data_IF_234908589280
#
_entry.id   IF_234908589280
#
_cell.length_a   1.000
_cell.length_b   1.000
_cell.length_c   1.000
_cell.angle_alpha   90.00
_cell.angle_beta   90.00
_cell.angle_gamma   90.00
#
_symmetry.space_group_name_H-M   'P 1'
#
loop_
_entity.id
_entity.type
_entity.pdbx_description
1 polymer ?
#
# COMPACT_ATOMS: atom_id res chain seq x y z
N UNK A 1 -24.55 4.79 -26.93
CA UNK A 1 -23.67 5.95 -25.87
C UNK A 1 -22.28 5.15 -25.00
N UNK A 2 -21.23 4.80 -25.70
CA UNK A 2 -20.24 4.19 -24.60
C UNK A 2 -19.87 5.35 -23.53
N UNK A 3 -19.79 4.99 -22.56
CA UNK A 3 -18.91 6.10 -21.69
C UNK A 3 -17.63 5.57 -20.76
N UNK A 4 -16.28 6.19 -21.47
CA UNK A 4 -15.10 5.54 -20.45
C UNK A 4 -14.52 6.24 -19.58
N UNK A 5 -13.94 5.67 -18.71
CA UNK A 5 -13.16 6.38 -17.60
C UNK A 5 -11.72 5.82 -18.42
N UNK A 6 -10.44 6.65 -17.80
CA UNK A 6 -9.55 6.73 -18.78
C UNK A 6 -8.38 6.86 -17.32
N UNK A 7 -7.09 6.27 -17.99
CA UNK A 7 -5.70 6.51 -17.48
C UNK A 7 -4.76 6.54 -18.02
N UNK A 8 -3.35 7.11 -17.74
CA UNK A 8 -2.24 6.82 -18.39
C UNK A 8 -1.69 5.94 -17.86
N UNK A 9 -1.20 4.68 -18.71
CA UNK A 9 -0.41 4.14 -18.06
C UNK A 9 1.24 4.94 -17.86
N UNK A 10 1.71 3.85 -17.25
CA UNK A 10 4.02 4.18 -17.28
C UNK A 10 4.39 3.70 -18.47
N UNK A 11 3.83 2.96 -19.46
CA UNK A 11 4.06 2.80 -20.71
C UNK A 11 3.87 4.02 -21.81
N UNK A 12 3.20 4.96 -21.00
CA UNK A 12 2.51 5.87 -21.97
C UNK A 12 1.47 5.80 -22.93
N UNK A 13 0.89 4.96 -23.05
CA UNK A 13 -0.69 4.20 -23.22
C UNK A 13 -1.74 4.88 -22.71
N UNK A 14 -2.92 4.69 -23.07
CA UNK A 14 -3.62 5.18 -22.46
C UNK A 14 -4.84 4.18 -22.23
N UNK A 15 -5.11 3.84 -21.46
CA UNK A 15 -6.13 2.61 -20.97
C UNK A 15 -7.37 3.54 -20.49
N UNK A 16 -8.46 2.98 -21.85
CA UNK A 16 -10.07 3.43 -21.49
C UNK A 16 -10.72 1.98 -20.75
N UNK A 17 -11.31 2.16 -20.01
CA UNK A 17 -12.41 1.08 -19.09
C UNK A 17 -13.84 1.82 -19.68
N UNK A 18 -14.74 1.13 -19.97
CA UNK A 18 -15.96 1.30 -20.19
C UNK A 18 -17.06 1.31 -19.04
N UNK A 19 -17.90 1.73 -18.90
CA UNK A 19 -18.04 2.20 -17.28
C UNK A 19 -19.33 0.96 -17.69
N UNK A 20 -19.73 0.70 -18.06
CA UNK A 20 -21.28 -0.42 -17.91
C UNK A 20 -20.32 -1.71 -18.26
N UNK A 21 -19.80 -2.14 -19.27
CA UNK A 21 -19.65 -3.63 -19.48
C UNK A 21 -17.72 -3.85 -19.03
N UNK A 22 -17.31 -3.05 -18.22
CA UNK A 22 -15.81 -2.96 -17.53
C UNK A 22 -14.83 -3.65 -18.87
N UNK A 23 -15.25 -3.54 -19.69
CA UNK A 23 -14.17 -4.08 -20.77
C UNK A 23 -13.22 -2.52 -20.97
N UNK A 24 -12.12 -3.27 -21.40
CA UNK A 24 -10.55 -2.44 -21.49
C UNK A 24 -9.83 -1.99 -22.89
N UNK A 25 -9.87 -0.86 -23.14
CA UNK A 25 -9.64 -0.47 -24.60
C UNK A 25 -8.08 0.51 -24.41
N UNK A 26 -7.52 0.05 -25.10
CA UNK A 26 -6.11 0.85 -25.42
C UNK A 26 -5.90 1.49 -26.72
N UNK A 27 -5.38 3.30 -25.89
CA UNK A 27 -4.76 3.85 -26.96
C UNK A 27 -3.68 4.59 -26.85
N UNK A 28 -2.55 4.12 -28.10
CA UNK A 28 -1.56 4.17 -28.28
C UNK A 28 -1.34 5.61 -28.22
N UNK A 29 0.09 5.96 -28.51
CA UNK A 29 0.56 7.63 -28.59
C UNK A 29 0.26 7.82 -30.04
N UNK A 30 0.52 7.75 -31.05
CA UNK A 30 -0.22 7.26 -32.33
C UNK A 30 -1.38 7.85 -32.71
N UNK A 31 -2.54 7.47 -32.10
CA UNK A 31 -4.09 7.60 -32.02
C UNK A 31 -4.09 8.99 -32.14
N UNK A 32 -4.98 9.43 -33.06
CA UNK A 32 -5.51 10.88 -33.32
C UNK A 32 -6.09 12.01 -32.23
N UNK A 33 -6.52 10.58 -31.22
CA UNK A 33 -7.00 11.36 -29.93
C UNK A 33 -6.28 11.03 -28.64
N UNK A 34 -5.13 10.98 -28.46
CA UNK A 34 -4.34 10.49 -27.58
C UNK A 34 -3.82 12.20 -26.64
N UNK A 35 -3.55 13.35 -27.66
CA UNK A 35 -3.29 14.43 -27.07
C UNK A 35 -4.79 15.03 -26.09
N UNK A 36 -6.06 14.87 -26.87
CA UNK A 36 -7.34 15.35 -26.75
C UNK A 36 -7.33 14.22 -25.17
N UNK A 37 -7.11 13.05 -25.04
CA UNK A 37 -7.13 12.63 -24.07
C UNK A 37 -6.36 12.68 -22.98
N UNK A 38 -5.44 13.11 -22.87
CA UNK A 38 -4.36 13.83 -22.24
C UNK A 38 -5.04 14.89 -21.53
N UNK A 39 -5.33 15.85 -22.50
CA UNK A 39 -6.21 17.06 -22.27
C UNK A 39 -7.16 17.10 -21.36
N UNK A 40 -7.59 15.77 -20.95
CA UNK A 40 -9.35 15.64 -20.27
C UNK A 40 -8.91 14.43 -19.18
N UNK A 41 -7.88 14.17 -18.84
CA UNK A 41 -7.65 13.48 -18.15
C UNK A 41 -8.08 13.43 -16.57
N UNK A 42 -8.98 12.73 -16.12
CA UNK A 42 -9.60 12.86 -14.50
C UNK A 42 -11.04 13.13 -15.28
N UNK A 43 -11.37 12.60 -16.38
CA UNK A 43 -13.44 13.13 -16.58
C UNK A 43 -13.39 11.81 -17.49
N UNK A 44 -14.68 11.72 -17.22
CA UNK A 44 -15.20 10.68 -18.51
C UNK A 44 -15.16 11.37 -19.76
N UNK A 45 -15.32 10.10 -20.57
CA UNK A 45 -15.17 10.43 -22.15
C UNK A 45 -15.80 9.41 -22.67
N UNK A 46 -17.03 10.30 -23.13
CA UNK A 46 -17.95 9.61 -24.06
C UNK A 46 -17.59 9.74 -25.72
N UNK A 47 -18.43 8.12 -26.17
CA UNK A 47 -18.02 8.35 -27.55
C UNK A 47 -19.40 7.56 -28.42
N UNK A 48 -19.79 8.65 -29.19
CA UNK A 48 -20.86 8.41 -29.95
C UNK A 48 -20.78 8.56 -30.99
N UNK A 49 -20.81 7.80 -32.38
CA UNK A 49 -20.77 7.63 -33.37
C UNK A 49 -19.66 8.40 -33.84
N UNK A 50 -18.11 8.13 -33.23
CA UNK A 50 -17.34 8.52 -33.73
C UNK A 50 -16.87 10.15 -33.18
N UNK A 51 -18.04 10.78 -32.07
CA UNK A 51 -17.89 12.29 -31.69
C UNK A 51 -17.53 11.73 -29.98
N UNK A 52 -16.05 12.47 -29.75
CA UNK A 52 -15.61 11.73 -28.61
C UNK A 52 -16.42 13.55 -27.66
N UNK A 53 -16.92 12.85 -26.42
CA UNK A 53 -17.32 14.45 -25.42
C UNK A 53 -16.63 14.09 -24.29
N UNK A 54 -15.82 15.11 -23.39
CA UNK A 54 -15.28 14.89 -21.96
C UNK A 54 -16.90 15.62 -20.99
N UNK A 55 -17.34 14.93 -19.80
CA UNK A 55 -17.71 16.03 -18.69
C UNK A 55 -17.05 15.15 -17.48
N UNK A 56 -17.35 16.12 -16.37
CA UNK A 56 -16.32 15.87 -15.22
C UNK A 56 -17.44 15.05 -13.78
N UNK A 57 -18.70 14.54 -14.40
CA UNK A 57 -19.22 13.92 -13.47
C UNK A 57 -18.64 12.16 -13.58
N UNK A 58 -17.69 12.08 -12.70
CA UNK A 58 -17.30 10.24 -12.05
C UNK A 58 -16.88 10.31 -10.69
N UNK A 59 -17.05 9.32 -10.51
CA UNK A 59 -16.77 9.16 -8.60
C UNK A 59 -15.87 7.76 -9.15
N UNK A 60 -15.01 7.45 -9.88
CA UNK A 60 -14.65 5.56 -9.98
C UNK A 60 -13.18 5.59 -10.31
N UNK A 61 -12.96 4.41 -9.94
CA UNK A 61 -11.72 3.81 -9.84
C UNK A 61 -11.01 3.73 -11.18
N UNK A 62 -9.51 4.15 -11.15
CA UNK A 62 -8.33 3.72 -12.24
C UNK A 62 -7.76 2.11 -12.11
N UNK A 63 -7.40 1.43 -13.32
CA UNK A 63 -6.85 0.49 -12.81
C UNK A 63 -5.64 0.60 -13.79
N UNK A 64 -4.36 0.36 -13.39
CA UNK A 64 -3.10 0.08 -14.05
C UNK A 64 -2.72 -1.00 -14.10
N UNK A 65 -2.91 -1.46 -15.22
CA UNK A 65 -2.46 -2.71 -16.30
C UNK A 65 -1.98 -2.42 -17.38
N UNK A 66 -0.84 -3.00 -18.16
CA UNK A 66 -0.42 -3.16 -19.14
C UNK A 66 -0.71 -4.23 -20.01
N UNK A 67 -1.47 -3.48 -20.95
CA UNK A 67 -2.31 -4.13 -22.18
C UNK A 67 -2.28 -3.66 -23.62
N UNK A 68 -2.55 -4.66 -24.60
CA UNK A 68 -2.33 -3.92 -26.21
C UNK A 68 -3.14 -3.18 -26.90
N UNK A 69 -2.73 -2.43 -27.91
CA UNK A 69 -3.17 -1.70 -28.72
C UNK A 69 -4.30 -2.32 -29.31
N UNK A 70 -5.39 -1.28 -29.64
CA UNK A 70 -6.05 -1.19 -30.61
C UNK A 70 -5.75 -0.49 -31.82
N UNK A 71 -6.05 -0.89 -33.13
CA UNK A 71 -6.03 -0.28 -34.68
C UNK A 71 -7.69 -0.40 -34.45
N UNK A 72 -8.17 0.82 -34.85
CA UNK A 72 -9.95 1.54 -34.91
C UNK A 72 -9.98 0.39 -36.33
N UNK A 73 -10.57 -0.95 -35.91
CA UNK A 73 -11.22 -1.76 -37.17
C UNK A 73 -12.60 -2.39 -36.80
N UNK A 74 -13.40 -2.12 -37.23
CA UNK A 74 -14.83 -2.42 -36.88
C UNK A 74 -15.37 -3.96 -36.71
N UNK A 75 -15.94 -3.77 -35.86
CA UNK A 75 -17.47 -5.25 -36.37
C UNK A 75 -16.64 -6.68 -35.87
N UNK A 76 -16.36 -7.30 -34.77
CA UNK A 76 -16.97 -8.63 -34.87
C UNK A 76 -16.52 -9.03 -33.39
N UNK A 77 -17.28 -8.90 -32.76
CA UNK A 77 -17.19 -9.57 -31.44
C UNK A 77 -16.41 -11.41 -31.11
N UNK A 78 -14.87 -10.89 -30.93
CA UNK A 78 -14.27 -11.97 -30.99
C UNK A 78 -13.79 -12.47 -29.31
N UNK A 79 -14.51 -13.05 -28.85
CA UNK A 79 -14.55 -13.44 -27.59
C UNK A 79 -13.10 -14.41 -27.18
N UNK A 80 -12.23 -13.35 -26.80
CA UNK A 80 -10.49 -13.87 -27.04
C UNK A 80 -10.21 -13.59 -25.28
N UNK A 81 -10.64 -14.56 -24.97
CA UNK A 81 -10.33 -14.84 -23.46
C UNK A 81 -8.98 -14.50 -23.43
N UNK A 82 -8.01 -13.69 -23.22
CA UNK A 82 -6.71 -13.09 -23.22
C UNK A 82 -6.47 -14.59 -21.93
N UNK A 83 -5.85 -15.72 -22.42
CA UNK A 83 -4.97 -16.50 -21.17
C UNK A 83 -4.10 -15.72 -20.71
N UNK A 84 -3.77 -15.70 -19.02
CA UNK A 84 -2.53 -15.66 -18.34
C UNK A 84 -1.53 -15.90 -19.20
N UNK A 85 -0.49 -14.93 -19.42
CA UNK A 85 0.72 -15.97 -19.36
C UNK A 85 1.34 -16.32 -18.42
N UNK A 86 1.30 -18.08 -17.80
CA UNK A 86 2.12 -17.96 -17.23
C UNK A 86 3.64 -18.21 -17.19
N UNK A 87 4.58 -17.12 -16.44
CA UNK A 87 5.63 -17.09 -16.28
C UNK A 87 6.46 -18.04 -15.47
N UNK A 88 7.23 -18.93 -15.10
CA UNK A 88 7.99 -19.40 -14.18
C UNK A 88 8.85 -18.88 -14.34
N UNK A 89 9.45 -18.39 -13.28
CA UNK A 89 11.32 -18.20 -12.68
C UNK A 89 11.81 -19.46 -11.92
N UNK A 90 12.94 -20.27 -12.26
CA UNK A 90 13.91 -20.70 -11.63
C UNK A 90 14.64 -20.29 -10.32
N UNK A 91 14.72 -20.86 -9.33
CA UNK A 91 14.80 -20.30 -8.42
C UNK A 91 16.67 -19.84 -8.47
N UNK A 92 17.42 -20.14 -9.04
CA UNK A 92 18.68 -19.98 -9.37
C UNK A 92 18.86 -18.91 -10.54
N UNK A 93 17.27 -18.38 -11.02
CA UNK A 93 17.54 -16.97 -11.50
C UNK A 93 17.13 -15.65 -10.92
N UNK A 94 17.40 -16.27 -9.10
CA UNK A 94 16.36 -14.78 -8.84
C UNK A 94 18.00 -13.92 -8.09
N UNK A 95 17.98 -12.68 -8.54
CA UNK A 95 18.97 -11.97 -8.22
C UNK A 95 18.67 -11.60 -6.77
N UNK A 96 18.69 -12.11 -5.52
CA UNK A 96 18.53 -11.09 -4.79
C UNK A 96 19.59 -10.58 -3.88
N UNK A 97 19.50 -9.28 -3.28
CA UNK A 97 20.62 -8.10 -2.68
C UNK A 97 21.15 -9.29 -1.53
N UNK A 98 22.01 -9.07 -1.20
CA UNK A 98 22.60 -9.96 -0.19
C UNK A 98 22.38 -9.15 1.55
N UNK A 99 21.96 -7.70 1.35
CA UNK A 99 21.61 -7.20 2.33
C UNK A 99 20.34 -7.54 2.75
N UNK A 100 19.38 -8.23 2.20
CA UNK A 100 17.94 -8.74 2.17
C UNK A 100 18.04 -9.69 3.28
N UNK A 101 19.49 -10.40 3.38
CA UNK A 101 19.96 -11.51 4.40
C UNK A 101 20.85 -10.73 5.60
N UNK A 102 20.68 -10.10 6.26
CA UNK A 102 21.60 -9.34 6.90
C UNK A 102 20.58 -8.66 8.08
N UNK A 103 20.70 -9.48 9.14
CA UNK A 103 19.43 -9.42 10.53
C UNK A 103 19.44 -8.30 11.08
N UNK A 104 18.66 -7.58 11.29
CA UNK A 104 18.82 -6.29 12.27
C UNK A 104 18.56 -7.30 14.02
N UNK A 105 19.99 -6.78 14.41
CA UNK A 105 20.09 -6.62 15.89
C UNK A 105 19.38 -6.53 16.89
N UNK A 106 19.09 -6.50 17.75
CA UNK A 106 17.83 -5.76 18.67
C UNK A 106 18.75 -5.93 20.11
N UNK A 107 19.58 -6.25 20.30
CA UNK A 107 20.38 -6.78 21.38
C UNK A 107 19.24 -7.57 22.55
N UNK A 108 18.59 -7.46 22.34
CA UNK A 108 17.47 -8.17 23.36
C UNK A 108 16.86 -9.86 22.72
N UNK A 109 16.14 -10.47 23.83
CA UNK A 109 15.58 -12.09 23.60
C UNK A 109 15.29 -11.96 22.53
N UNK A 110 14.97 -11.12 21.62
CA UNK A 110 14.06 -11.32 20.40
C UNK A 110 14.90 -11.52 19.42
N UNK A 111 16.56 -11.63 19.36
CA UNK A 111 17.54 -11.97 18.59
C UNK A 111 17.45 -13.35 18.55
N UNK A 112 16.67 -13.81 19.53
CA UNK A 112 16.68 -15.50 19.01
C UNK A 112 15.79 -16.10 18.59
N UNK A 113 14.72 -15.23 18.79
CA UNK A 113 13.09 -15.93 18.52
C UNK A 113 12.54 -16.02 16.94
N UNK A 114 13.37 -14.23 16.47
CA UNK A 114 13.04 -13.96 15.26
C UNK A 114 13.63 -14.69 14.18
N UNK A 115 14.92 -14.73 14.03
CA UNK A 115 15.26 -15.93 13.09
C UNK A 115 16.73 -16.58 13.34
N UNK A 116 17.10 -17.90 13.05
CA UNK A 116 18.47 -18.33 13.54
C UNK A 116 19.39 -17.86 13.37
N UNK A 117 19.74 -16.48 12.16
CA UNK A 117 20.95 -15.70 12.22
C UNK A 117 20.88 -14.58 13.07
N UNK A 118 20.12 -14.77 14.36
CA UNK A 118 20.12 -13.69 15.59
C UNK A 118 19.84 -12.23 14.79
N UNK A 119 18.64 -12.04 15.37
CA UNK A 119 18.27 -10.68 14.82
C UNK A 119 16.55 -10.82 13.98
N UNK A 120 16.15 -9.12 13.54
CA UNK A 120 14.90 -9.04 12.54
C UNK A 120 15.62 -9.16 11.38
N UNK A 121 15.15 -10.55 10.47
CA UNK A 121 15.51 -10.45 9.07
C UNK A 121 14.24 -9.19 8.16
N UNK A 122 15.19 -8.11 7.24
CA UNK A 122 14.68 -7.08 6.76
C UNK A 122 13.60 -7.78 5.91
N UNK A 123 12.54 -6.97 5.60
CA UNK A 123 11.16 -7.72 5.04
C UNK A 123 10.16 -9.04 5.35
N UNK A 124 10.72 -8.88 6.86
CA UNK A 124 9.53 -9.39 7.61
C UNK A 124 8.53 -9.07 8.54
N UNK A 125 7.29 -9.33 8.36
CA UNK A 125 5.83 -9.31 8.92
C UNK A 125 6.20 -10.11 10.06
N UNK A 126 5.85 -9.43 11.48
CA UNK A 126 5.85 -10.02 12.81
C UNK A 126 4.94 -10.14 13.39
N UNK A 127 3.93 -10.80 13.74
CA UNK A 127 2.49 -10.93 14.85
C UNK A 127 2.97 -11.05 16.30
N UNK A 128 2.68 -10.25 17.58
CA UNK A 128 2.58 -10.49 18.46
C UNK A 128 1.26 -11.09 18.62
N UNK A 129 0.72 -12.19 19.27
CA UNK A 129 -0.13 -12.24 19.64
C UNK A 129 -0.22 -12.74 21.41
N UNK A 130 -1.63 -12.28 22.07
CA UNK A 130 -2.08 -13.04 23.30
C UNK A 130 -2.93 -12.18 23.74
N UNK A 131 -2.98 -12.82 25.33
CA UNK A 131 -4.37 -12.61 26.02
C UNK A 131 -4.11 -10.89 26.45
N UNK A 132 -5.18 -9.88 26.53
CA UNK A 132 -4.98 -8.21 26.95
C UNK A 132 -4.11 -8.37 28.56
N UNK A 133 -3.62 -7.67 28.61
CA UNK A 133 -2.64 -7.31 29.77
C UNK A 133 -1.39 -8.07 30.04
N UNK A 134 -0.88 -8.81 29.13
CA UNK A 134 0.08 -10.19 29.32
C UNK A 134 1.59 -8.70 28.99
N UNK A 135 1.14 -7.72 28.92
CA UNK A 135 2.83 -7.34 27.99
C UNK A 135 3.17 -6.76 26.91
N UNK A 136 2.28 -7.20 26.15
CA UNK A 136 2.95 -6.88 24.76
C UNK A 136 3.10 -6.17 24.21
N UNK A 137 2.67 -4.73 24.29
CA UNK A 137 2.66 -3.23 24.19
C UNK A 137 4.44 -3.03 24.97
N UNK A 138 4.48 -3.50 26.01
CA UNK A 138 5.27 -2.97 26.87
C UNK A 138 6.36 -3.56 26.38
N UNK A 139 6.77 -4.67 26.00
CA UNK A 139 7.37 -5.47 25.73
C UNK A 139 8.68 -5.19 24.19
N UNK A 140 7.05 -5.26 23.15
CA UNK A 140 7.19 -4.34 21.57
C UNK A 140 8.02 -2.77 22.03
N UNK A 141 7.55 -1.88 22.68
CA UNK A 141 7.89 -0.51 23.01
C UNK A 141 9.38 -0.52 23.29
N UNK A 142 9.60 -1.60 24.20
CA UNK A 142 11.12 -1.52 24.65
C UNK A 142 12.08 -1.93 23.47
N UNK A 143 11.67 -2.87 23.11
CA UNK A 143 12.43 -3.84 21.44
C UNK A 143 12.75 -1.94 21.13
N UNK A 144 11.49 -1.41 20.28
CA UNK A 144 11.31 -0.39 19.58
C UNK A 144 12.16 0.46 20.04
N UNK A 145 11.98 0.94 21.30
CA UNK A 145 13.01 2.08 21.93
C UNK A 145 14.54 1.79 21.98
N UNK A 146 14.99 0.45 22.40
CA UNK A 146 16.52 -0.36 21.81
C UNK A 146 16.75 0.01 20.72
N UNK A 147 16.21 -0.27 19.62
CA UNK A 147 16.46 0.02 17.94
C UNK A 147 16.49 1.18 17.73
N UNK A 148 15.69 2.54 18.21
CA UNK A 148 15.82 3.97 18.67
C UNK A 148 16.93 4.28 18.96
N UNK A 149 17.16 3.58 20.38
CA UNK A 149 18.58 4.72 20.74
C UNK A 149 19.79 3.94 20.24
N UNK A 150 20.04 2.98 19.67
CA UNK A 150 21.04 2.24 18.45
C UNK A 150 21.16 2.69 17.24
N UNK A 151 20.14 4.25 16.86
CA UNK A 151 20.26 4.71 15.89
C UNK A 151 19.52 4.47 14.56
N UNK A 152 18.52 3.35 15.26
CA UNK A 152 17.65 2.92 14.19
C UNK A 152 15.91 3.95 13.61
N UNK A 153 16.00 4.02 12.30
CA UNK A 153 14.75 4.98 12.11
C UNK A 153 13.95 3.63 12.62
N UNK A 154 12.78 3.83 13.62
CA UNK A 154 11.59 3.42 13.95
C UNK A 154 10.69 4.38 13.94
N UNK A 155 9.29 3.69 14.07
CA UNK A 155 8.39 4.24 13.95
C UNK A 155 7.06 3.00 14.81
N UNK A 156 6.57 3.92 16.03
CA UNK A 156 5.07 3.14 16.49
C UNK A 156 3.68 3.83 16.27
N UNK A 157 2.71 3.22 15.46
CA UNK A 157 1.55 3.46 15.21
C UNK A 157 0.80 3.04 16.30
N UNK A 158 -0.07 3.95 16.56
CA UNK A 158 -0.50 3.97 17.84
C UNK A 158 -2.29 3.92 17.60
N UNK A 159 -3.38 2.99 17.45
CA UNK A 159 -4.40 3.15 17.56
C UNK A 159 -5.17 3.33 18.73
N UNK A 160 -4.80 2.35 19.49
CA UNK A 160 -5.35 1.89 20.94
C UNK A 160 -4.85 2.99 22.26
N UNK A 161 -3.32 3.37 22.04
CA UNK A 161 -3.58 3.89 23.55
C UNK A 161 -3.54 5.65 22.94
N UNK A 162 -3.83 6.22 23.25
CA UNK A 162 -3.59 7.86 23.95
C UNK A 162 -2.66 8.66 24.10
N UNK A 163 -2.47 9.85 23.83
CA UNK A 163 -1.36 10.82 24.17
C UNK A 163 -0.84 10.40 25.90
N UNK A 164 -2.25 10.85 26.50
CA UNK A 164 -2.37 10.65 28.07
C UNK A 164 -1.77 9.38 28.09
N UNK A 165 -1.94 8.06 27.82
CA UNK A 165 -1.53 6.74 28.18
C UNK A 165 0.08 6.46 27.77
N UNK A 166 0.88 7.21 26.63
CA UNK A 166 2.13 7.12 26.51
C UNK A 166 2.87 8.32 27.83
N UNK A 167 2.28 9.28 28.10
CA UNK A 167 2.74 10.22 29.22
C UNK A 167 2.55 8.89 30.47
N UNK A 168 1.72 8.51 30.43
CA UNK A 168 1.90 7.39 32.24
C UNK A 168 2.81 6.60 32.07
N UNK A 169 2.96 5.72 30.71
CA UNK A 169 4.70 4.97 29.87
C UNK A 169 5.58 5.01 29.98
N UNK A 170 5.84 6.72 30.18
CA UNK A 170 7.52 7.68 29.54
C UNK A 170 7.67 7.64 31.32
N UNK A 171 6.82 7.79 32.26
CA UNK A 171 6.96 8.06 33.98
C UNK A 171 7.31 6.62 34.34
N UNK A 172 7.20 5.62 33.78
CA UNK A 172 8.03 4.34 34.08
C UNK A 172 9.06 3.94 33.02
N UNK A 173 8.97 4.36 31.98
CA UNK A 173 10.20 3.63 31.08
C UNK A 173 10.37 5.14 29.89
N UNK A 174 11.62 6.19 31.21
CA UNK A 174 11.90 6.95 30.63
C UNK A 174 12.64 6.83 29.43
N UNK A 175 13.24 5.78 28.71
CA UNK A 175 14.31 5.49 27.66
C UNK A 175 13.34 5.51 26.21
N UNK A 176 11.62 5.48 26.84
CA UNK A 176 10.83 5.90 25.18
C UNK A 176 10.23 7.32 24.76
N UNK A 177 11.19 7.82 25.98
CA UNK A 177 10.70 9.55 25.65
C UNK A 177 10.87 10.13 23.89
N UNK A 178 11.84 9.72 23.50
CA UNK A 178 12.27 9.92 21.94
C UNK A 178 11.86 9.29 20.97
N UNK A 179 10.77 8.06 21.08
CA UNK A 179 10.38 7.36 19.73
C UNK A 179 9.43 8.16 19.21
N UNK A 180 9.70 8.80 17.95
CA UNK A 180 8.41 9.31 16.98
C UNK A 180 7.36 7.96 17.20
N UNK A 181 5.99 8.90 17.71
CA UNK A 181 4.71 7.99 17.60
C UNK A 181 3.79 8.77 16.77
N UNK A 182 2.58 7.76 15.80
CA UNK A 182 1.86 8.40 15.10
C UNK A 182 0.27 7.95 16.03
N UNK A 183 -0.26 8.84 16.53
CA UNK A 183 -1.31 8.33 17.21
C UNK A 183 -2.56 8.24 16.06
N UNK A 184 -2.99 7.97 15.70
CA UNK A 184 -4.20 7.73 14.71
C UNK A 184 -5.46 7.79 15.25
N UNK A 185 -5.99 7.92 16.27
CA UNK A 185 -6.63 9.36 17.20
C UNK A 185 -6.94 10.55 17.21
N UNK A 186 -5.80 11.17 16.40
CA UNK A 186 -5.68 12.64 16.41
C UNK A 186 -5.93 13.05 15.13
N UNK A 187 -7.12 12.20 13.83
CA UNK A 187 -7.06 12.18 12.90
C UNK A 187 -8.96 11.56 12.81
N UNK A 188 -9.77 12.76 12.35
CA UNK A 188 -10.97 12.69 12.41
C UNK A 188 -11.81 11.93 10.62
N UNK A 189 -10.58 11.99 10.09
CA UNK A 189 -10.85 11.59 8.48
C UNK A 189 -9.18 11.04 7.80
N UNK A 190 -9.59 10.48 7.01
CA UNK A 190 -8.10 10.08 5.82
C UNK A 190 -7.05 9.48 6.44
N UNK A 191 -7.48 8.37 7.76
CA UNK A 191 -6.12 7.96 8.34
C UNK A 191 -5.17 7.10 7.22
N UNK A 192 -5.99 6.06 6.55
CA UNK A 192 -5.23 5.19 5.48
C UNK A 192 -4.55 6.76 4.85
N UNK A 193 -4.69 7.59 4.45
CA UNK A 193 -3.42 8.54 3.61
C UNK A 193 -2.38 8.90 4.71
N UNK A 194 -2.93 9.11 5.87
CA UNK A 194 -1.90 9.34 7.44
C UNK A 194 -1.15 8.41 7.17
N UNK A 195 -1.16 7.09 7.06
CA UNK A 195 -0.45 5.58 7.51
C UNK A 195 0.43 5.81 6.07
N UNK A 196 0.14 6.24 4.83
CA UNK A 196 0.27 5.81 3.75
C UNK A 196 2.05 6.41 3.60
N UNK A 197 1.55 8.06 3.98
CA UNK A 197 2.48 9.20 3.72
C UNK A 197 3.00 9.22 5.03
N UNK A 198 3.12 8.72 6.35
CA UNK A 198 3.61 8.28 7.31
C UNK A 198 5.41 7.17 6.48
N UNK A 199 4.33 6.14 6.50
CA UNK A 199 5.09 4.78 5.73
C UNK A 199 6.29 5.18 4.79
N UNK A 200 5.90 5.90 3.92
CA UNK A 200 6.61 6.79 2.64
C UNK A 200 7.48 7.28 3.18
N UNK A 201 8.14 8.07 4.56
CA UNK A 201 9.46 8.32 5.00
C UNK A 201 10.20 7.28 4.87
N UNK A 202 10.07 6.14 5.01
CA UNK A 202 11.14 4.84 4.94
C UNK A 202 11.42 4.67 6.77
N UNK A 203 11.44 3.57 7.01
CA UNK A 203 11.75 2.84 8.42
C UNK A 203 12.06 1.88 8.52
N UNK A 204 13.12 1.48 9.04
CA UNK A 204 13.61 0.46 9.63
C UNK A 204 13.19 -1.14 10.32
N UNK A 205 11.98 -0.36 10.93
CA UNK A 205 10.83 -1.09 11.88
C UNK A 205 9.88 0.24 12.31
N UNK A 206 8.75 -0.86 11.55
CA UNK A 206 7.28 -0.11 12.10
C UNK A 206 6.51 -0.83 12.98
N UNK A 207 6.11 -0.27 14.56
CA UNK A 207 5.38 -0.65 15.26
C UNK A 207 3.72 -0.28 15.38
N UNK A 208 2.80 -1.39 14.68
CA UNK A 208 1.67 -1.18 15.07
C UNK A 208 0.79 -2.06 15.96
N UNK A 209 0.23 -0.90 16.83
CA UNK A 209 -0.39 -1.73 18.18
C UNK A 209 -2.19 -0.63 18.18
N UNK A 210 -3.08 -1.43 18.14
CA UNK A 210 -3.18 -3.07 17.40
C UNK A 210 -3.51 -3.35 16.03
N UNK A 211 -3.19 -4.25 15.49
CA UNK A 211 -3.36 -4.63 14.26
C UNK A 211 -5.31 -3.51 13.85
N UNK A 212 -5.74 -4.80 14.87
CA UNK A 212 -7.08 -4.61 14.86
C UNK A 212 -7.65 -2.77 14.83
N UNK A 213 -7.16 -2.30 15.66
CA UNK A 213 -7.70 -1.10 16.05
C UNK A 213 -7.64 0.00 14.68
N UNK A 214 -6.68 -0.39 14.24
CA UNK A 214 -5.82 0.33 12.66
C UNK A 214 -6.67 0.14 11.85
N UNK A 215 -7.43 -1.64 11.62
CA UNK A 215 -8.12 -1.74 10.63
C UNK A 215 -9.63 -0.86 10.79
N UNK A 216 -9.89 -0.96 11.85
CA UNK A 216 -11.28 -0.30 12.25
C UNK A 216 -11.63 1.10 12.26
N UNK A 217 -10.03 1.80 12.49
CA UNK A 217 -10.43 3.05 12.15
C UNK A 217 -10.43 3.48 10.58
N UNK A 218 -8.91 3.10 9.71
CA UNK A 218 -9.33 3.00 8.62
C UNK A 218 -10.61 2.65 7.83
N UNK A 219 -11.49 1.57 8.18
CA UNK A 219 -12.76 1.03 7.62
C UNK A 219 -13.89 2.52 8.05
N UNK A 220 -13.75 3.15 9.57
CA UNK A 220 -14.61 4.23 9.97
C UNK A 220 -14.29 5.57 8.98
N UNK A 221 -13.40 5.65 8.52
CA UNK A 221 -12.90 6.67 7.68
C UNK A 221 -13.13 6.50 6.74
N UNK A 222 -12.82 5.87 5.56
CA UNK A 222 -13.23 5.49 4.40
C UNK A 222 -14.55 4.73 3.80
N UNK A 223 -15.19 3.94 5.23
CA UNK A 223 -16.10 3.24 4.32
C UNK A 223 -16.07 2.38 3.41
N UNK A 224 -15.18 1.65 3.64
CA UNK A 224 -14.55 0.39 3.19
C UNK A 224 -14.77 -0.82 3.59
N UNK A 225 -14.95 -2.15 3.52
CA UNK A 225 -15.33 -3.45 3.70
C UNK A 225 -14.38 -3.78 4.67
N UNK A 226 -14.45 -4.36 5.94
CA UNK A 226 -13.58 -4.88 6.57
C UNK A 226 -12.37 -5.53 5.80
N UNK A 227 -12.57 -6.73 4.97
CA UNK A 227 -12.13 -7.95 3.77
C UNK A 227 -10.92 -6.57 2.72
N UNK A 228 -11.56 -4.99 2.80
CA UNK A 228 -10.52 -4.54 1.78
C UNK A 228 -9.85 -3.49 2.97
N UNK A 229 -10.06 -2.89 3.75
CA UNK A 229 -9.30 -2.59 4.86
C UNK A 229 -8.21 -3.55 5.14
N UNK A 230 -8.48 -5.16 5.52
CA UNK A 230 -7.31 -5.73 5.53
C UNK A 230 -6.36 -6.16 4.71
N UNK A 231 -7.05 -6.52 3.36
CA UNK A 231 -6.31 -6.51 2.31
C UNK A 231 -5.08 -5.41 1.34
N UNK A 232 -5.84 -3.98 2.11
CA UNK A 232 -5.03 -2.99 1.45
C UNK A 232 -3.65 -2.55 2.99
N UNK A 233 -3.83 -2.92 4.08
CA UNK A 233 -2.66 -2.77 5.22
C UNK A 233 -1.87 -3.74 4.57
N UNK A 234 -2.27 -5.08 4.44
CA UNK A 234 -1.51 -5.94 4.24
C UNK A 234 -0.39 -5.76 2.97
N UNK A 235 -1.47 -5.36 1.95
CA UNK A 235 -0.95 -4.56 0.87
C UNK A 235 0.72 -4.03 0.86
N UNK A 236 0.08 -2.94 1.78
CA UNK A 236 0.99 -1.41 2.27
C UNK A 236 2.10 -2.14 2.92
N UNK A 237 2.38 -2.79 3.85
CA UNK A 237 2.83 -3.20 4.84
C UNK A 237 4.33 -3.98 3.57
N UNK A 238 3.38 -5.33 2.82
CA UNK A 238 4.40 -5.51 1.77
C UNK A 238 5.16 -4.71 0.52
N UNK A 239 4.51 -4.15 0.49
CA UNK A 239 4.90 -2.98 -0.38
C UNK A 239 6.56 -2.12 0.62
N UNK A 240 5.99 -2.35 1.35
CA UNK A 240 7.16 -1.12 2.42
C UNK A 240 8.14 -2.05 2.67
N UNK A 241 8.13 -3.32 2.70
CA UNK A 241 9.04 -4.39 3.22
C UNK A 241 9.94 -4.60 1.67
N UNK A 242 9.02 -4.59 0.68
CA UNK A 242 9.94 -5.09 -0.19
C UNK A 242 10.76 -3.39 -0.88
N UNK A 243 10.35 -2.90 -0.58
CA UNK A 243 10.90 -1.30 -1.15
C UNK A 243 10.47 -1.10 -2.29
N UNK A 244 8.97 -1.42 -2.54
CA UNK A 244 8.30 -1.21 -4.14
C UNK A 244 7.34 0.00 -3.88
N UNK A 245 7.22 0.59 -2.10
CA UNK A 245 6.30 1.46 -2.02
C UNK A 245 6.60 2.96 -2.87
N UNK A 246 7.69 3.15 -3.21
CA UNK A 246 8.22 4.18 -3.81
C UNK A 246 7.39 4.19 -5.44
N UNK A 247 6.64 3.06 -5.69
CA UNK A 247 6.94 2.87 -7.21
C UNK A 247 5.02 3.25 -7.02
N UNK A 248 4.20 3.94 -6.20
CA UNK A 248 2.76 3.95 -6.29
C UNK A 248 2.44 5.60 -6.28
#
# INVERSE_FOLDING_TARGET
>A
MNKYTFAVLGSGQIELMDVNSRNQTYVERDHEKYDWLIKNQGRVVSVNNGRWTSSKDYDGYYSTVDHKTISAQSNAAVNTQVQPVVQLTKLQDLNIDDSLFEPMVTGTIFDKFCSSEGGILPATNIMAAGAPGVGKTTVLLDLLANLHNSGKKVLFISAEMSEMDMARYMKRFPNWASLPILFLNNYEEGSNSVIEQTLDMGWDLVLTDSYTEVNDTVKEHTGWTRGKTEKWFLSLMTAHNKGLAKKF
#
